data_IF_252774157233
#
_entry.id   IF_252774157233
#
_cell.length_a   1.000
_cell.length_b   1.000
_cell.length_c   1.000
_cell.angle_alpha   90.00
_cell.angle_beta   90.00
_cell.angle_gamma   90.00
#
_symmetry.space_group_name_H-M   'P 1'
#
loop_
_entity.id
_entity.type
_entity.pdbx_description
1 polymer ?
#
# COMPACT_ATOMS: atom_id res chain seq x y z
N UNK A 1 -20.98 -8.48 -2.24
CA UNK A 1 -21.13 -8.26 -0.47
C UNK A 1 -21.12 -6.80 -0.35
N UNK A 2 -21.25 -6.27 1.34
CA UNK A 2 -21.81 -5.13 1.45
C UNK A 2 -20.50 -4.09 1.34
N UNK A 3 -19.18 -4.18 1.83
CA UNK A 3 -17.69 -3.86 1.50
C UNK A 3 -18.02 -3.75 0.32
N UNK A 4 -17.90 -4.32 -1.08
CA UNK A 4 -17.60 -3.80 -2.23
C UNK A 4 -18.61 -2.59 -2.99
N UNK A 5 -20.13 -2.63 -2.56
CA UNK A 5 -20.80 -1.58 -2.75
C UNK A 5 -20.58 -0.25 -1.88
N UNK A 6 -19.72 -0.60 -1.03
CA UNK A 6 -19.15 0.89 -0.21
C UNK A 6 -17.82 1.12 -0.82
N UNK A 7 -17.54 1.12 -1.98
CA UNK A 7 -16.06 0.85 -2.43
C UNK A 7 -14.85 0.34 -1.73
N UNK A 8 -15.12 -0.56 -1.19
CA UNK A 8 -14.01 -1.47 -0.56
C UNK A 8 -13.57 -2.57 -1.18
N UNK A 9 -12.62 -2.52 -1.00
CA UNK A 9 -11.68 -3.72 -2.21
C UNK A 9 -10.43 -4.45 -1.77
N UNK A 10 -10.96 -5.62 -1.83
CA UNK A 10 -9.78 -6.51 -0.90
C UNK A 10 -8.80 -7.57 -1.95
N UNK A 11 -7.87 -7.60 -2.08
CA UNK A 11 -7.23 -8.43 -2.51
C UNK A 11 -5.55 -9.19 -2.13
N UNK A 12 -5.59 -10.39 -2.54
CA UNK A 12 -4.64 -11.00 -2.31
C UNK A 12 -3.55 -11.00 -2.90
N UNK A 13 -2.17 -10.89 -2.43
CA UNK A 13 -1.29 -10.24 -3.44
C UNK A 13 -0.19 -11.34 -3.28
N UNK A 14 0.43 -12.28 -4.08
CA UNK A 14 0.51 -13.59 -3.65
C UNK A 14 2.48 -13.79 -3.96
N UNK A 15 3.37 -12.93 -3.13
CA UNK A 15 4.80 -12.79 -4.05
C UNK A 15 5.46 -13.45 -4.88
N UNK A 16 5.22 -15.44 -4.24
CA UNK A 16 5.84 -16.36 -4.79
C UNK A 16 5.05 -16.58 -6.58
N UNK A 17 4.12 -15.51 -6.48
CA UNK A 17 3.42 -16.45 -8.23
C UNK A 17 4.20 -14.65 -8.85
N UNK A 18 3.79 -14.11 -8.31
CA UNK A 18 3.87 -12.74 -9.37
C UNK A 18 5.03 -11.69 -8.65
N UNK A 19 6.01 -12.00 -7.68
CA UNK A 19 6.83 -11.10 -7.25
C UNK A 19 6.49 -10.00 -6.18
N UNK A 20 7.41 -9.11 -5.86
CA UNK A 20 7.19 -8.27 -5.06
C UNK A 20 6.09 -7.31 -5.31
N UNK A 21 5.20 -7.10 -4.31
CA UNK A 21 3.63 -5.99 -4.46
C UNK A 21 4.46 -4.75 -4.73
N UNK A 22 4.13 -3.48 -5.99
CA UNK A 22 4.82 -2.49 -6.02
C UNK A 22 3.93 -1.47 -5.88
N UNK A 23 4.65 0.39 -5.60
CA UNK A 23 2.92 0.98 -6.18
C UNK A 23 2.70 1.65 -7.10
N UNK A 24 3.35 0.99 -8.53
CA UNK A 24 3.00 0.90 -9.66
C UNK A 24 1.64 -0.16 -9.55
N UNK A 25 1.73 -0.89 -8.85
CA UNK A 25 0.72 -2.20 -9.00
C UNK A 25 -0.31 -1.14 -8.48
N UNK A 26 -0.39 -1.10 -6.78
CA UNK A 26 -0.99 -0.35 -6.28
C UNK A 26 -2.15 0.66 -6.64
N UNK A 27 -1.53 1.63 -7.33
CA UNK A 27 -1.99 2.90 -7.95
C UNK A 27 -2.74 2.26 -9.30
N UNK A 28 -2.62 1.57 -9.91
CA UNK A 28 -3.31 0.90 -11.07
C UNK A 28 -4.74 0.21 -10.46
N UNK A 29 -4.75 -0.35 -9.23
CA UNK A 29 -5.47 -0.87 -8.96
C UNK A 29 -6.55 -0.40 -7.83
N UNK A 30 -6.54 1.22 -7.45
CA UNK A 30 -6.93 2.29 -6.70
C UNK A 30 -7.72 3.28 -7.72
N UNK A 31 -9.73 3.17 -7.66
CA UNK A 31 -10.16 4.05 -8.76
C UNK A 31 -9.55 5.33 -7.98
N UNK A 32 -8.74 6.06 -9.56
CA UNK A 32 -8.28 7.52 -9.25
C UNK A 32 -7.20 7.39 -8.52
N UNK A 33 -6.52 6.72 -8.62
CA UNK A 33 -5.06 6.56 -8.12
C UNK A 33 -4.48 6.36 -6.36
N UNK A 34 -3.80 6.76 -5.94
CA UNK A 34 -3.10 6.50 -4.71
C UNK A 34 -3.03 7.97 -4.16
N UNK A 35 -2.96 9.35 -5.16
CA UNK A 35 -2.26 10.75 -4.46
C UNK A 35 -3.14 11.26 -3.72
N UNK A 36 -4.53 11.61 -3.59
CA UNK A 36 -5.62 12.19 -2.64
C UNK A 36 -6.00 10.79 -1.70
N UNK A 37 -5.10 9.99 -0.89
CA UNK A 37 -5.62 9.30 -0.27
C UNK A 37 -4.04 8.83 0.98
N UNK A 38 -4.70 8.65 1.92
CA UNK A 38 -4.23 8.24 2.97
C UNK A 38 -3.62 6.64 2.96
N UNK A 39 -2.16 6.76 3.06
CA UNK A 39 -1.31 5.17 2.63
C UNK A 39 -1.29 4.38 4.01
N UNK A 40 -2.12 3.79 4.62
CA UNK A 40 -1.72 2.69 5.87
C UNK A 40 -0.78 1.55 5.56
N UNK A 41 0.40 1.40 5.97
CA UNK A 41 1.50 -0.21 6.10
C UNK A 41 1.49 -0.49 7.40
N UNK A 42 1.70 -1.75 7.43
CA UNK A 42 2.03 -2.55 8.24
C UNK A 42 2.88 -3.94 7.81
N UNK A 43 3.76 -4.54 8.39
CA UNK A 43 4.17 -5.90 8.04
C UNK A 43 5.69 -5.60 7.94
N UNK A 44 6.74 -6.49 7.48
CA UNK A 44 7.99 -6.41 8.03
C UNK A 44 8.88 -5.01 7.39
N UNK A 45 8.94 -5.25 8.27
CA UNK A 45 10.23 -3.56 8.09
C UNK A 45 10.73 -3.31 6.72
N UNK A 46 11.69 -4.48 5.92
CA UNK A 46 11.71 -4.28 4.90
C UNK A 46 11.09 -4.06 3.60
N UNK A 47 9.60 -4.48 3.94
CA UNK A 47 8.93 -4.54 3.18
C UNK A 47 8.24 -2.85 3.49
N UNK A 48 7.78 -2.33 4.32
CA UNK A 48 7.28 -1.16 4.98
C UNK A 48 8.16 -0.05 4.19
N UNK A 49 9.74 -0.29 4.63
CA UNK A 49 10.75 0.60 3.94
C UNK A 49 10.38 0.50 2.47
N UNK A 50 10.79 -0.47 1.77
CA UNK A 50 10.62 -0.37 0.58
C UNK A 50 9.77 0.46 -0.22
N UNK A 51 8.40 0.11 0.08
CA UNK A 51 7.52 0.52 0.10
C UNK A 51 6.85 2.18 0.38
N UNK A 52 7.26 2.42 1.19
CA UNK A 52 7.60 4.21 1.47
C UNK A 52 8.55 4.72 0.75
N UNK A 53 9.61 4.35 0.01
CA UNK A 53 10.41 5.19 -0.56
C UNK A 53 9.72 4.86 -2.07
N UNK A 54 9.16 3.85 -2.86
CA UNK A 54 8.50 3.72 -3.71
C UNK A 54 7.38 4.94 -3.54
N UNK A 55 6.53 5.23 -3.10
CA UNK A 55 5.38 6.04 -2.87
C UNK A 55 6.08 7.67 -2.84
N UNK A 56 7.10 7.27 -1.90
CA UNK A 56 7.52 9.04 -1.93
C UNK A 56 8.06 9.31 -3.93
N UNK A 57 8.97 8.01 -4.21
CA UNK A 57 9.23 8.49 -5.86
C UNK A 57 8.16 8.82 -6.79
N UNK A 58 7.00 8.63 -6.48
CA UNK A 58 5.90 8.92 -7.05
C UNK A 58 5.18 10.03 -6.61
N UNK A 59 5.69 10.78 -5.95
CA UNK A 59 5.52 12.10 -5.21
C UNK A 59 4.34 12.01 -4.25
N UNK A 60 4.19 11.33 -3.33
CA UNK A 60 3.00 11.28 -2.30
C UNK A 60 3.81 11.81 -1.26
N UNK A 61 3.28 12.40 -1.18
CA UNK A 61 3.73 13.23 0.69
C UNK A 61 3.73 12.38 1.71
N UNK A 62 4.81 12.35 2.71
CA UNK A 62 5.12 11.73 4.11
C UNK A 62 4.18 11.46 4.78
N UNK A 63 3.14 12.98 5.02
CA UNK A 63 2.28 12.59 5.85
C UNK A 63 0.59 12.29 5.63
N UNK A 64 0.86 11.60 4.50
CA UNK A 64 -0.29 10.51 3.83
C UNK A 64 0.32 9.36 4.16
N UNK A 65 1.72 9.20 4.66
CA UNK A 65 1.88 7.70 4.68
C UNK A 65 1.93 7.07 6.20
N UNK A 66 0.89 6.49 6.30
CA UNK A 66 0.49 6.22 8.09
C UNK A 66 1.23 4.78 8.07
N UNK A 67 2.33 4.75 8.99
CA UNK A 67 3.22 3.04 9.72
C UNK A 67 2.30 2.79 11.14
N UNK A 68 1.89 1.57 10.94
CA UNK A 68 2.81 0.60 12.40
C UNK A 68 3.53 0.03 12.59
N UNK A 69 4.49 0.24 13.11
CA UNK A 69 5.56 -0.02 13.95
C UNK A 69 5.36 -1.63 14.61
N UNK A 70 5.71 -2.39 13.92
CA UNK A 70 5.06 -3.63 15.03
C UNK A 70 6.04 -4.41 14.99
N UNK A 71 7.50 -3.54 15.79
CA UNK A 71 8.58 -4.15 16.49
C UNK A 71 8.21 -4.93 17.79
N UNK A 72 7.30 -6.13 17.62
CA UNK A 72 7.66 -6.63 19.19
C UNK A 72 8.97 -7.61 19.21
N UNK A 73 9.90 -6.33 20.30
CA UNK A 73 10.78 -6.76 20.73
C UNK A 73 10.67 -7.56 22.05
#
# INVERSE_FOLDING_TARGET
>A
PAFEKRGHHYELYETARQGFITTEYIDGRVPGGVRDRNIFLCGPSPMVSGLIHQFRTMGIPEDQIIIEDFNLL
#
